data_IF_459618155312
#
_entry.id   IF_459618155312
#
_cell.length_a   1.000
_cell.length_b   1.000
_cell.length_c   1.000
_cell.angle_alpha   90.00
_cell.angle_beta   90.00
_cell.angle_gamma   90.00
#
_symmetry.space_group_name_H-M   'P 1'
#
loop_
_entity.id
_entity.type
_entity.pdbx_description
1 polymer ?
#
# COMPACT_ATOMS: atom_id res chain seq x y z
N UNK A 1 -29.63 -44.04 54.15
CA UNK A 1 -30.83 -44.08 54.66
C UNK A 1 -31.38 -42.79 55.43
N UNK A 2 -32.55 -42.13 55.09
CA UNK A 2 -33.55 -41.32 56.34
C UNK A 2 -33.27 -40.34 57.40
N UNK A 3 -33.56 -39.51 57.06
CA UNK A 3 -33.90 -38.68 57.96
C UNK A 3 -34.76 -39.03 58.90
N UNK A 4 -34.55 -38.57 60.73
CA UNK A 4 -35.41 -37.36 60.79
C UNK A 4 -35.09 -37.34 62.71
N UNK A 5 -35.19 -35.73 63.07
CA UNK A 5 -35.86 -35.44 63.74
C UNK A 5 -35.57 -34.29 64.75
N UNK A 6 -36.08 -32.79 64.69
CA UNK A 6 -36.88 -32.25 65.57
C UNK A 6 -35.62 -31.64 67.30
N UNK A 7 -35.68 -30.08 67.44
CA UNK A 7 -36.90 -28.85 67.29
C UNK A 7 -35.92 -27.66 67.13
N UNK A 8 -36.91 -26.89 66.81
CA UNK A 8 -37.37 -25.60 67.92
C UNK A 8 -37.69 -24.23 66.51
N UNK A 9 -38.86 -23.97 66.47
CA UNK A 9 -39.81 -23.32 67.07
C UNK A 9 -39.74 -22.13 66.30
N UNK A 10 -41.10 -21.61 65.57
CA UNK A 10 -41.90 -20.76 65.43
C UNK A 10 -40.88 -19.06 65.29
N UNK A 11 -41.63 -18.96 64.05
CA UNK A 11 -41.99 -16.92 64.29
C UNK A 11 -41.39 -15.89 63.16
N UNK A 12 -42.52 -16.09 62.09
CA UNK A 12 -42.84 -14.36 61.73
C UNK A 12 -42.84 -14.88 60.42
N UNK A 13 -44.25 -14.81 59.87
CA UNK A 13 -44.71 -14.04 58.56
C UNK A 13 -44.23 -13.01 57.54
N UNK A 14 -43.41 -13.41 56.75
CA UNK A 14 -43.18 -12.09 55.79
C UNK A 14 -44.13 -12.29 54.15
N UNK A 15 -44.78 -11.32 54.28
CA UNK A 15 -45.66 -10.92 53.13
C UNK A 15 -45.09 -11.16 51.48
N UNK A 16 -45.99 -11.99 50.71
CA UNK A 16 -45.13 -11.75 49.28
C UNK A 16 -45.03 -11.06 48.70
N UNK A 17 -43.66 -11.13 48.03
CA UNK A 17 -43.28 -10.11 46.80
C UNK A 17 -44.33 -10.20 46.39
N UNK A 18 -44.38 -9.02 45.65
CA UNK A 18 -45.19 -8.51 44.77
C UNK A 18 -44.64 -8.76 43.16
N UNK A 19 -44.27 -8.94 42.23
CA UNK A 19 -43.67 -9.22 41.11
C UNK A 19 -43.49 -7.87 40.13
N UNK A 20 -42.24 -7.89 39.66
CA UNK A 20 -42.00 -6.41 38.68
C UNK A 20 -42.74 -6.22 38.07
N UNK A 21 -43.48 -5.31 38.06
CA UNK A 21 -44.53 -4.31 37.03
C UNK A 21 -43.29 -3.97 35.72
N UNK A 22 -42.89 -3.84 34.72
CA UNK A 22 -41.87 -3.79 33.84
C UNK A 22 -42.75 -2.25 33.10
N UNK A 23 -42.92 -1.07 33.35
CA UNK A 23 -43.17 0.11 33.04
C UNK A 23 -42.19 -0.20 31.57
N UNK A 24 -43.08 0.00 30.66
CA UNK A 24 -42.39 0.10 28.86
C UNK A 24 -41.61 1.38 29.18
N UNK A 25 -40.00 1.36 29.05
CA UNK A 25 -39.34 2.48 28.94
C UNK A 25 -39.58 3.68 27.39
N UNK A 26 -40.36 4.94 27.73
CA UNK A 26 -40.41 5.27 26.62
C UNK A 26 -38.78 5.39 26.03
N UNK A 27 -38.87 4.97 24.65
CA UNK A 27 -37.70 5.68 24.04
C UNK A 27 -37.37 6.52 23.69
N UNK A 28 -36.90 7.74 23.72
CA UNK A 28 -36.76 8.96 23.14
C UNK A 28 -36.68 8.78 21.63
N UNK A 29 -37.70 9.01 20.96
CA UNK A 29 -38.02 9.39 19.46
C UNK A 29 -36.23 9.79 18.76
N UNK A 30 -35.69 8.76 18.57
CA UNK A 30 -33.84 9.66 18.11
C UNK A 30 -34.79 10.04 16.73
N UNK A 31 -34.76 11.71 16.57
CA UNK A 31 -35.20 12.76 15.24
C UNK A 31 -34.42 11.72 14.33
N UNK A 32 -34.57 11.43 13.30
CA UNK A 32 -34.54 10.58 12.39
C UNK A 32 -33.76 12.18 11.33
N UNK A 33 -32.52 12.09 11.40
CA UNK A 33 -32.25 13.64 10.60
C UNK A 33 -32.57 13.40 9.43
N UNK A 34 -33.98 14.22 9.03
CA UNK A 34 -34.15 14.72 7.79
C UNK A 34 -33.11 14.80 6.77
N UNK A 35 -32.66 14.28 5.26
CA UNK A 35 -31.73 14.56 4.71
C UNK A 35 -32.70 16.22 4.44
N UNK A 36 -30.82 17.13 4.47
CA UNK A 36 -31.32 18.84 3.87
C UNK A 36 -31.60 18.85 2.92
N UNK A 37 -33.37 18.87 2.46
CA UNK A 37 -33.66 19.20 1.34
C UNK A 37 -32.63 20.67 0.90
N UNK A 38 -32.05 20.71 -0.23
CA UNK A 38 -30.97 21.80 -0.75
C UNK A 38 -32.20 22.71 -1.09
N UNK A 39 -32.16 24.02 -0.14
CA UNK A 39 -33.36 25.00 -0.69
C UNK A 39 -32.65 25.82 -1.28
N UNK A 40 -33.27 26.62 -2.59
CA UNK A 40 -32.29 27.44 -3.69
C UNK A 40 -31.96 28.43 -3.32
N UNK A 41 -32.87 29.04 -2.42
CA UNK A 41 -32.86 30.28 -1.25
C UNK A 41 -31.57 30.57 -0.14
N UNK A 42 -30.91 29.23 0.19
CA UNK A 42 -30.33 29.49 1.32
C UNK A 42 -28.55 29.96 0.56
N UNK A 43 -28.74 30.68 0.26
CA UNK A 43 -26.91 31.17 -0.55
C UNK A 43 -26.89 32.07 0.19
N UNK A 44 -27.73 33.32 0.59
CA UNK A 44 -27.53 34.22 1.46
C UNK A 44 -26.54 33.85 2.91
N UNK A 45 -27.09 33.03 3.36
CA UNK A 45 -26.45 32.91 4.65
C UNK A 45 -24.76 32.45 4.26
N UNK A 46 -24.82 31.33 3.08
CA UNK A 46 -22.81 30.96 3.14
C UNK A 46 -22.09 32.58 2.88
N UNK A 47 -22.90 33.38 1.94
CA UNK A 47 -21.74 34.93 1.40
C UNK A 47 -21.67 35.64 2.45
N UNK A 48 -22.46 35.64 3.61
CA UNK A 48 -22.20 36.54 5.06
C UNK A 48 -20.79 36.28 5.38
N UNK A 49 -20.27 34.59 5.92
CA UNK A 49 -19.47 34.31 6.32
C UNK A 49 -17.93 34.51 5.67
N UNK A 50 -18.22 35.12 4.66
CA UNK A 50 -17.08 35.24 3.48
C UNK A 50 -16.33 36.67 3.61
N UNK A 51 -17.00 37.44 4.31
CA UNK A 51 -16.81 38.73 4.76
C UNK A 51 -15.04 38.64 5.83
N UNK A 52 -15.24 37.66 6.84
CA UNK A 52 -14.59 37.55 7.67
C UNK A 52 -13.07 36.92 7.24
N UNK A 53 -12.83 36.77 6.12
CA UNK A 53 -10.91 36.07 5.73
C UNK A 53 -10.65 37.35 4.65
N UNK A 54 -10.95 38.44 5.13
CA UNK A 54 -10.36 39.47 4.34
C UNK A 54 -8.52 39.97 4.53
N UNK A 55 -7.85 39.36 5.22
CA UNK A 55 -6.65 39.19 5.99
C UNK A 55 -5.13 38.56 5.00
N UNK A 56 -5.23 38.30 4.05
CA UNK A 56 -4.20 37.74 3.42
C UNK A 56 -3.98 38.52 1.60
N UNK A 57 -3.52 39.42 1.44
CA UNK A 57 -3.21 39.77 0.36
C UNK A 57 -1.26 39.25 -0.19
N UNK A 58 -2.07 38.09 -1.50
CA UNK A 58 -1.07 37.41 -1.80
C UNK A 58 -0.94 38.38 -3.33
N UNK A 59 0.05 39.20 -3.55
CA UNK A 59 0.42 40.19 -4.82
C UNK A 59 0.99 38.61 -6.16
N UNK A 60 0.53 39.11 -7.20
CA UNK A 60 0.74 38.36 -8.17
C UNK A 60 0.97 38.68 -9.47
N UNK A 61 1.71 40.26 -9.17
CA UNK A 61 2.19 40.60 -10.12
C UNK A 61 3.66 41.49 -9.40
N UNK A 62 4.49 40.46 -10.13
CA UNK A 62 6.04 41.19 -9.75
C UNK A 62 7.00 40.54 -9.31
N UNK A 63 7.94 39.71 -10.92
CA UNK A 63 9.15 39.37 -11.07
C UNK A 63 9.19 38.84 -12.37
N UNK A 64 9.43 39.20 -13.37
CA UNK A 64 10.31 38.84 -14.58
C UNK A 64 9.61 39.82 -16.24
N UNK A 65 10.83 40.95 -16.19
CA UNK A 65 10.98 41.78 -16.96
C UNK A 65 12.58 41.55 -17.28
N UNK A 66 12.38 41.21 -18.54
CA UNK A 66 13.66 41.73 -19.68
C UNK A 66 14.61 40.56 -19.31
N UNK A 67 14.64 40.01 -20.02
CA UNK A 67 15.42 39.07 -20.99
C UNK A 67 15.14 38.97 -22.78
N UNK A 68 15.41 39.43 -23.76
CA UNK A 68 15.18 39.68 -24.35
C UNK A 68 16.55 38.87 -25.59
N UNK A 69 16.07 37.98 -26.19
CA UNK A 69 17.22 37.15 -27.31
C UNK A 69 17.51 37.99 -28.71
N UNK A 70 18.98 39.12 -28.00
CA UNK A 70 19.35 39.69 -28.96
C UNK A 70 20.29 39.69 -28.93
N UNK A 71 21.73 39.15 -28.34
CA UNK A 71 23.04 40.31 -28.77
C UNK A 71 24.19 38.68 -28.79
N UNK A 72 23.72 38.23 -29.76
CA UNK A 72 25.09 37.24 -30.58
C UNK A 72 25.74 38.18 -31.79
N UNK A 73 26.36 39.14 -31.96
CA UNK A 73 27.05 39.10 -32.84
C UNK A 73 27.76 40.45 -32.83
N UNK A 74 29.66 40.73 -32.66
CA UNK A 74 30.51 41.89 -33.16
C UNK A 74 30.64 42.79 -32.04
N UNK A 75 31.56 43.22 -31.99
CA UNK A 75 32.90 43.93 -32.11
C UNK A 75 33.69 44.89 -31.83
N UNK A 76 34.76 45.41 -31.53
CA UNK A 76 35.22 46.47 -31.44
C UNK A 76 35.37 47.50 -30.23
N UNK A 77 36.27 47.65 -29.13
CA UNK A 77 36.79 48.79 -29.54
C UNK A 77 37.48 49.59 -27.36
N UNK A 78 38.93 49.21 -27.54
CA UNK A 78 39.37 50.19 -26.28
C UNK A 78 38.75 50.95 -25.85
N UNK A 79 38.93 51.23 -24.51
CA UNK A 79 39.51 52.31 -23.46
C UNK A 79 40.06 51.98 -22.21
N UNK A 80 41.40 52.26 -21.88
CA UNK A 80 42.65 52.22 -21.78
C UNK A 80 42.27 53.23 -20.15
N UNK A 81 42.98 52.58 -19.20
CA UNK A 81 43.59 52.98 -17.73
C UNK A 81 43.84 52.17 -16.82
N UNK A 82 45.59 52.79 -16.42
CA UNK A 82 46.11 51.65 -15.51
C UNK A 82 46.24 52.65 -13.92
N UNK A 83 46.41 51.97 -12.79
CA UNK A 83 47.03 51.87 -11.63
C UNK A 83 46.96 50.77 -11.42
N UNK A 84 47.92 50.13 -10.01
CA UNK A 84 49.64 49.27 -9.99
C UNK A 84 49.18 48.05 -9.17
N UNK A 85 50.27 47.88 -9.18
CA UNK A 85 50.59 45.94 -9.20
C UNK A 85 50.39 45.74 -7.25
N UNK A 86 50.09 44.28 -7.14
CA UNK A 86 50.42 43.66 -6.56
C UNK A 86 50.22 42.31 -6.45
N UNK A 87 51.07 41.29 -6.26
CA UNK A 87 51.15 39.52 -6.99
C UNK A 87 50.51 39.04 -5.83
N UNK A 88 49.25 37.89 -6.43
CA UNK A 88 48.80 37.09 -5.73
C UNK A 88 48.29 35.86 -6.80
N UNK A 89 49.46 34.45 -7.07
CA UNK A 89 48.79 33.51 -7.64
C UNK A 89 48.02 32.95 -7.35
N UNK A 90 46.85 32.56 -9.00
CA UNK A 90 45.90 31.94 -8.65
C UNK A 90 46.48 30.30 -9.04
N UNK A 91 45.94 29.76 -7.54
CA UNK A 91 45.81 28.15 -7.59
C UNK A 91 45.16 27.68 -8.73
N UNK A 92 45.43 26.42 -9.56
CA UNK A 92 44.74 26.00 -10.76
C UNK A 92 43.67 25.71 -10.40
N UNK A 93 42.20 26.12 -10.64
CA UNK A 93 40.88 25.80 -10.78
C UNK A 93 40.85 24.26 -11.02
N UNK A 94 40.71 23.58 -10.61
CA UNK A 94 40.27 22.09 -10.83
C UNK A 94 39.39 21.92 -12.05
N UNK A 95 39.51 21.96 -13.17
CA UNK A 95 38.83 21.77 -14.07
C UNK A 95 37.78 20.32 -13.73
N UNK A 96 36.53 21.26 -13.71
CA UNK A 96 35.19 20.77 -13.52
C UNK A 96 35.42 19.95 -14.74
N UNK A 97 35.52 18.69 -14.34
CA UNK A 97 34.95 17.26 -15.42
C UNK A 97 33.16 17.66 -15.67
N UNK A 98 33.39 17.46 -16.51
CA UNK A 98 31.64 17.68 -17.10
C UNK A 98 30.82 16.75 -16.40
N UNK A 99 29.45 16.25 -16.31
CA UNK A 99 29.40 15.59 -15.42
C UNK A 99 28.67 14.24 -16.54
N UNK A 100 29.70 13.57 -15.89
CA UNK A 100 29.49 11.88 -17.15
C UNK A 100 27.51 11.80 -17.42
N UNK A 101 27.40 12.15 -18.50
CA UNK A 101 25.36 11.87 -18.61
C UNK A 101 25.27 11.07 -18.08
N UNK A 102 24.30 11.66 -16.80
CA UNK A 102 24.04 10.84 -15.58
C UNK A 102 22.78 9.32 -15.96
N UNK A 103 23.30 8.81 -16.49
CA UNK A 103 22.50 7.29 -16.89
C UNK A 103 21.72 7.18 -15.17
N UNK A 104 20.46 7.43 -14.91
CA UNK A 104 19.82 7.61 -14.30
C UNK A 104 19.95 6.00 -13.27
N UNK A 105 19.97 6.00 -12.01
CA UNK A 105 20.65 4.72 -11.73
C UNK A 105 19.38 3.83 -11.81
N UNK A 106 19.25 2.90 -12.62
CA UNK A 106 17.79 1.59 -12.35
C UNK A 106 17.54 0.84 -11.27
N UNK A 107 16.58 1.53 -11.00
CA UNK A 107 15.77 0.10 -9.66
C UNK A 107 16.78 -0.96 -9.63
N UNK A 108 16.66 -1.60 -8.54
CA UNK A 108 16.84 -2.95 -8.38
C UNK A 108 16.02 -3.77 -6.96
N UNK A 109 15.35 -3.11 -6.93
CA UNK A 109 14.00 -3.26 -5.44
C UNK A 109 12.83 -4.34 -6.57
N UNK A 110 12.80 -5.96 -5.99
CA UNK A 110 12.15 -6.50 -7.01
C UNK A 110 11.10 -5.78 -6.62
N UNK A 111 10.08 -6.42 -7.27
CA UNK A 111 8.54 -5.82 -7.49
C UNK A 111 7.39 -7.72 -7.17
N UNK A 112 6.64 -7.67 -6.88
CA UNK A 112 5.97 -8.79 -6.66
C UNK A 112 4.30 -7.72 -7.32
N UNK A 113 3.73 -8.83 -7.82
CA UNK A 113 2.51 -8.60 -8.52
C UNK A 113 1.28 -9.40 -7.67
N UNK A 114 0.49 -8.85 -7.46
CA UNK A 114 -1.00 -9.33 -6.75
C UNK A 114 -2.09 -9.59 -7.25
N UNK A 115 -3.40 -10.14 -7.53
CA UNK A 115 -4.61 -9.97 -8.52
C UNK A 115 -5.07 -8.63 -7.80
N UNK A 116 -5.55 -7.83 -8.31
CA UNK A 116 -6.54 -6.58 -8.12
C UNK A 116 -8.32 -7.28 -7.48
N UNK A 117 -8.59 -8.44 -7.64
CA UNK A 117 -9.46 -9.01 -7.10
C UNK A 117 -9.80 -8.72 -5.65
N UNK A 118 -11.54 -8.54 -5.15
CA UNK A 118 -11.82 -8.22 -4.07
C UNK A 118 -11.94 -9.16 -3.37
N UNK A 119 -12.18 -10.49 -3.89
CA UNK A 119 -12.15 -11.92 -3.17
C UNK A 119 -10.98 -12.77 -3.18
N UNK A 120 -9.68 -11.77 -3.66
CA UNK A 120 -8.19 -12.38 -3.33
C UNK A 120 -8.03 -12.64 -1.70
N UNK A 121 -7.62 -13.84 -2.02
CA UNK A 121 -6.89 -13.84 -0.04
C UNK A 121 -6.18 -12.89 0.41
N UNK A 122 -5.38 -12.42 -0.83
CA UNK A 122 -4.14 -11.52 -0.82
C UNK A 122 -4.73 -10.75 -1.30
N UNK A 123 -4.56 -9.51 -0.85
CA UNK A 123 -4.50 -7.68 -1.22
C UNK A 123 -4.18 -6.53 -0.80
N UNK A 124 -3.83 -5.85 -1.84
CA UNK A 124 -3.26 -4.37 -0.68
C UNK A 124 -3.53 -4.42 1.10
N UNK A 125 -4.57 -4.82 0.88
CA UNK A 125 -4.97 -4.44 2.92
C UNK A 125 -3.90 -4.99 3.55
N UNK A 126 -3.52 -6.64 3.27
CA UNK A 126 -3.28 -7.53 4.10
C UNK A 126 -2.18 -7.90 3.61
N UNK A 127 -1.24 -7.54 2.54
CA UNK A 127 0.36 -7.97 1.54
C UNK A 127 0.82 -7.66 3.05
N UNK A 128 1.45 -6.76 3.32
CA UNK A 128 2.44 -6.26 4.50
C UNK A 128 1.89 -7.74 5.58
N UNK A 129 1.04 -7.65 6.06
CA UNK A 129 1.22 -8.52 7.52
C UNK A 129 1.39 -9.84 7.08
N UNK A 130 1.36 -10.42 5.53
CA UNK A 130 1.46 -11.81 5.08
C UNK A 130 2.51 -11.85 4.38
N UNK A 131 3.46 -10.94 4.18
CA UNK A 131 4.74 -11.42 3.82
C UNK A 131 5.50 -10.83 4.53
N UNK A 132 5.40 -9.59 5.42
CA UNK A 132 6.68 -9.54 6.11
C UNK A 132 6.08 -9.75 7.25
N UNK A 133 5.19 -10.10 8.01
CA UNK A 133 5.05 -10.75 9.01
C UNK A 133 4.64 -12.32 9.57
N UNK A 134 4.64 -12.96 7.96
CA UNK A 134 4.57 -14.35 8.09
C UNK A 134 2.65 -14.56 8.41
N UNK A 135 1.83 -13.42 8.51
CA UNK A 135 0.62 -14.12 9.48
C UNK A 135 -0.58 -13.44 8.12
N UNK A 136 -1.42 -14.10 8.00
CA UNK A 136 -2.86 -13.96 7.69
C UNK A 136 -3.95 -12.89 8.49
N UNK A 137 -4.29 -11.96 7.45
CA UNK A 137 -5.00 -11.29 8.01
C UNK A 137 -6.16 -11.20 6.94
N UNK A 138 -7.68 -11.18 7.31
CA UNK A 138 -8.23 -10.97 6.24
C UNK A 138 -8.54 -9.95 5.48
N UNK A 139 -8.97 -9.09 4.76
CA UNK A 139 -9.54 -8.14 4.21
C UNK A 139 -10.43 -7.31 4.89
N UNK A 140 -11.25 -8.04 5.38
CA UNK A 140 -12.72 -7.70 5.85
C UNK A 140 -12.16 -7.12 7.71
N UNK A 141 -10.90 -7.85 8.28
CA UNK A 141 -10.22 -7.77 9.26
C UNK A 141 -10.05 -6.32 9.41
N UNK A 142 -8.89 -6.43 8.40
CA UNK A 142 -7.77 -5.00 8.22
C UNK A 142 -8.76 -3.89 7.90
N UNK A 143 -10.24 -3.75 6.90
CA UNK A 143 -11.24 -2.90 6.67
C UNK A 143 -11.84 -2.71 8.48
N UNK A 144 -12.24 -3.31 8.88
CA UNK A 144 -12.72 -2.87 9.91
C UNK A 144 -12.00 -1.96 11.28
N UNK A 145 -10.72 -2.64 10.87
CA UNK A 145 -9.95 -1.88 11.95
C UNK A 145 -9.26 -0.42 11.17
N UNK A 146 -9.88 0.15 10.34
CA UNK A 146 -9.99 1.20 9.82
C UNK A 146 -8.69 1.24 8.49
N UNK A 147 -8.12 -0.25 8.32
CA UNK A 147 -7.23 0.13 7.26
C UNK A 147 -7.54 0.84 6.03
N UNK A 148 -6.65 1.71 5.49
CA UNK A 148 -6.40 2.10 4.43
C UNK A 148 -6.24 1.33 3.05
N UNK A 149 -6.52 1.74 1.80
CA UNK A 149 -5.55 0.92 0.67
C UNK A 149 -4.99 1.89 0.30
N UNK A 150 -3.87 1.32 -0.08
CA UNK A 150 -2.69 1.79 -0.95
C UNK A 150 -2.72 0.89 -2.38
N UNK A 151 -2.17 2.03 -3.08
CA UNK A 151 -2.32 1.37 -4.96
C UNK A 151 -0.81 1.06 -4.75
N UNK A 152 -0.16 0.93 -4.00
CA UNK A 152 1.80 0.28 -3.84
C UNK A 152 2.21 0.22 -2.50
N UNK A 153 2.42 -0.77 -2.44
CA UNK A 153 3.38 -1.18 -0.50
C UNK A 153 4.73 -1.55 -1.05
N UNK A 154 5.45 -0.75 -0.06
CA UNK A 154 6.90 -1.12 0.64
C UNK A 154 7.45 -2.52 1.24
N UNK A 155 7.34 -3.61 1.46
CA UNK A 155 7.37 -4.45 2.41
C UNK A 155 8.88 -4.50 2.76
N UNK A 156 9.06 -4.88 4.00
CA UNK A 156 10.67 -4.72 4.36
C UNK A 156 10.81 -6.52 5.06
N UNK A 157 11.95 -7.54 4.06
CA UNK A 157 12.41 -8.61 4.40
C UNK A 157 13.25 -8.59 5.18
N UNK A 158 13.90 -8.93 5.99
CA UNK A 158 14.51 -9.39 6.93
C UNK A 158 15.52 -10.89 6.79
N UNK A 159 16.44 -11.15 6.06
CA UNK A 159 17.32 -11.67 5.55
C UNK A 159 18.95 -11.82 5.86
N UNK A 160 19.17 -13.15 6.40
CA UNK A 160 20.60 -12.84 6.60
C UNK A 160 21.44 -11.46 6.95
N UNK A 161 20.50 -11.12 8.16
CA UNK A 161 21.28 -9.80 8.89
C UNK A 161 21.36 -8.44 8.17
N UNK A 162 20.41 -8.86 6.52
CA UNK A 162 19.96 -7.50 5.73
C UNK A 162 18.81 -7.33 5.65
N UNK A 163 18.17 -5.99 5.59
CA UNK A 163 16.59 -5.55 4.81
C UNK A 163 16.21 -5.62 3.89
N UNK A 164 15.57 -6.21 3.05
CA UNK A 164 15.40 -6.03 1.54
C UNK A 164 14.46 -5.69 1.48
N UNK A 165 13.99 -4.52 0.51
CA UNK A 165 12.72 -3.87 0.10
C UNK A 165 11.98 -4.73 -1.29
N UNK A 166 10.93 -4.86 -1.03
CA UNK A 166 10.36 -5.46 -2.24
C UNK A 166 9.02 -4.59 -2.19
N UNK A 167 8.65 -4.37 -3.60
CA UNK A 167 7.69 -3.53 -4.01
C UNK A 167 6.57 -4.28 -4.55
N UNK A 168 5.69 -3.90 -4.09
CA UNK A 168 3.80 -4.79 -3.99
C UNK A 168 3.05 -4.17 -4.77
N UNK A 169 2.78 -4.45 -6.21
CA UNK A 169 1.36 -3.56 -7.00
C UNK A 169 0.45 -4.82 -7.22
N UNK A 170 -0.88 -4.16 -7.15
CA UNK A 170 -1.84 -4.87 -7.88
C UNK A 170 -2.67 -4.57 -9.39
N UNK A 171 -1.53 -3.40 -9.78
CA UNK A 171 -1.95 -3.14 -10.99
C UNK A 171 -0.86 -2.87 -12.05
N UNK A 172 -0.59 -4.10 -12.60
CA UNK A 172 0.67 -4.23 -13.78
C UNK A 172 0.19 -3.32 -14.76
N UNK A 173 -0.67 -2.04 -15.21
CA UNK A 173 -0.65 -1.23 -16.75
C UNK A 173 0.40 0.14 -15.89
N UNK A 174 0.99 -0.14 -14.94
CA UNK A 174 1.36 1.08 -13.94
C UNK A 174 2.87 0.60 -14.04
N UNK A 175 3.30 -0.18 -14.82
CA UNK A 175 4.65 -0.97 -14.32
C UNK A 175 5.71 -0.32 -16.16
N UNK A 176 6.48 0.25 -15.89
CA UNK A 176 7.51 0.30 -17.07
C UNK A 176 7.98 -0.58 -17.61
N UNK A 177 8.61 -0.51 -19.05
CA UNK A 177 8.86 -1.80 -19.44
C UNK A 177 10.33 -1.91 -19.11
N UNK A 178 10.95 -1.52 -18.41
CA UNK A 178 11.86 -1.65 -17.79
C UNK A 178 11.61 -2.32 -15.70
N UNK A 179 11.05 -2.31 -15.44
CA UNK A 179 9.81 -2.50 -14.50
C UNK A 179 9.76 -4.26 -14.37
N UNK A 180 9.35 -4.56 -15.68
CA UNK A 180 9.31 -5.85 -15.70
C UNK A 180 9.99 -6.94 -15.71
N UNK A 181 11.38 -6.29 -15.86
CA UNK A 181 13.03 -7.18 -15.45
C UNK A 181 12.87 -7.23 -13.65
N UNK A 182 12.53 -6.46 -13.18
CA UNK A 182 12.78 -6.40 -11.45
C UNK A 182 11.14 -7.50 -10.89
N UNK A 183 9.95 -7.74 -11.92
CA UNK A 183 9.26 -8.82 -11.41
C UNK A 183 9.30 -9.89 -11.29
N UNK A 184 9.56 -10.85 -10.05
CA UNK A 184 9.83 -11.74 -9.36
C UNK A 184 9.34 -12.42 -8.85
N UNK A 185 7.68 -12.34 -8.44
CA UNK A 185 7.06 -12.94 -8.19
C UNK A 185 5.43 -12.18 -9.22
N UNK A 186 4.26 -13.65 -9.13
CA UNK A 186 3.24 -12.68 -9.04
C UNK A 186 2.13 -13.68 -8.68
N UNK A 187 0.98 -13.30 -7.68
CA UNK A 187 0.11 -14.32 -7.24
C UNK A 187 -1.10 -14.29 -8.42
N UNK A 188 -1.31 -15.43 -8.46
CA UNK A 188 -2.06 -16.12 -9.73
C UNK A 188 -3.79 -16.68 -8.78
N UNK A 189 -4.91 -16.06 -10.15
CA UNK A 189 -6.41 -16.31 -9.21
C UNK A 189 -6.49 -17.12 -10.13
N UNK A 190 -6.27 -17.82 -11.29
CA UNK A 190 -7.14 -19.00 -12.00
C UNK A 190 -7.07 -18.37 -13.27
N UNK A 191 -8.38 -17.45 -13.87
CA UNK A 191 -8.44 -16.99 -15.27
C UNK A 191 -7.47 -16.44 -15.97
N UNK A 192 -7.04 -16.38 -17.15
CA UNK A 192 -6.01 -16.32 -18.20
C UNK A 192 -6.17 -14.67 -17.93
N UNK A 193 -7.52 -14.17 -18.04
CA UNK A 193 -7.60 -12.57 -18.34
C UNK A 193 -7.01 -11.54 -16.86
N UNK A 194 -6.25 -12.64 -16.31
CA UNK A 194 -5.86 -11.67 -15.05
C UNK A 194 -4.26 -11.12 -15.80
N UNK A 195 -4.07 -11.59 -16.80
CA UNK A 195 -3.04 -11.39 -17.63
C UNK A 195 -2.53 -10.72 -18.62
N UNK A 196 -3.76 -10.08 -18.73
CA UNK A 196 -3.67 -8.99 -19.73
C UNK A 196 -3.14 -7.89 -19.89
N UNK A 197 -2.00 -7.60 -20.77
CA UNK A 197 -1.29 -6.43 -20.73
C UNK A 197 -0.13 -6.47 -20.08
N UNK A 198 0.04 -7.91 -19.84
CA UNK A 198 1.55 -8.41 -19.57
C UNK A 198 2.63 -8.53 -20.83
N UNK A 199 3.74 -8.21 -20.49
CA UNK A 199 4.57 -8.31 -21.80
C UNK A 199 4.49 -9.83 -22.53
N UNK A 200 4.32 -10.73 -22.33
CA UNK A 200 4.17 -12.22 -22.58
C UNK A 200 2.24 -12.55 -22.61
N UNK A 201 2.63 -13.61 -23.93
CA UNK A 201 1.40 -13.77 -24.31
C UNK A 201 0.18 -15.26 -23.14
N UNK A 202 1.56 -15.73 -22.89
CA UNK A 202 0.85 -17.22 -22.45
C UNK A 202 1.28 -17.14 -21.09
N UNK A 203 0.43 -17.16 -20.17
CA UNK A 203 0.61 -17.94 -18.97
C UNK A 203 1.98 -19.06 -19.00
N UNK A 204 2.38 -19.87 -19.65
CA UNK A 204 3.11 -20.64 -19.51
C UNK A 204 4.63 -19.72 -19.66
N UNK A 205 5.17 -19.00 -21.15
CA UNK A 205 6.00 -17.99 -20.51
C UNK A 205 6.18 -16.82 -19.71
N UNK A 206 5.03 -16.30 -19.26
CA UNK A 206 5.12 -15.66 -17.96
C UNK A 206 5.82 -16.66 -16.63
N UNK A 207 5.39 -17.15 -16.43
CA UNK A 207 5.12 -18.66 -15.85
C UNK A 207 7.61 -18.63 -15.50
N UNK A 208 7.89 -19.12 -17.19
CA UNK A 208 9.18 -19.58 -16.64
C UNK A 208 10.13 -18.03 -16.86
N UNK A 209 9.71 -16.84 -16.77
CA UNK A 209 10.49 -15.48 -16.18
C UNK A 209 9.81 -15.60 -14.73
N UNK A 210 8.67 -15.47 -14.08
CA UNK A 210 8.43 -15.23 -13.20
C UNK A 210 8.30 -15.82 -11.71
N UNK A 211 8.29 -15.99 -10.67
CA UNK A 211 7.64 -17.28 -9.68
C UNK A 211 5.86 -17.03 -9.79
N UNK A 212 5.22 -18.04 -9.87
CA UNK A 212 3.98 -18.05 -9.76
C UNK A 212 3.47 -19.00 -8.17
N UNK A 213 2.75 -17.79 -7.71
CA UNK A 213 1.77 -18.51 -6.86
C UNK A 213 0.64 -18.53 -6.41
N UNK A 214 -0.21 -19.65 -6.31
CA UNK A 214 -1.51 -19.47 -6.00
C UNK A 214 -1.96 -19.82 -4.17
N UNK A 215 -2.74 -18.61 -3.96
CA UNK A 215 -3.38 -18.38 -2.61
C UNK A 215 -4.62 -19.46 -2.60
N UNK A 216 -5.10 -20.69 -1.54
CA UNK A 216 -6.21 -20.87 -1.44
C UNK A 216 -6.27 -21.73 0.54
N UNK A 217 -7.90 -21.69 0.61
CA UNK A 217 -8.31 -22.47 1.47
C UNK A 217 -7.71 -23.87 1.33
N UNK A 218 -7.57 -24.27 2.78
CA UNK A 218 -7.48 -26.25 2.40
C UNK A 218 -8.68 -26.69 1.87
N UNK A 219 -9.97 -26.31 2.42
CA UNK A 219 -11.01 -27.21 1.78
C UNK A 219 -11.52 -26.58 0.57
N UNK A 220 -10.96 -25.73 -0.12
CA UNK A 220 -11.02 -25.14 -1.21
C UNK A 220 -10.77 -25.89 -2.34
N UNK A 221 -10.79 -26.16 -3.61
CA UNK A 221 -10.41 -27.45 -4.73
C UNK A 221 -9.66 -26.14 -5.53
N UNK A 222 -8.68 -26.53 -6.01
CA UNK A 222 -7.50 -25.59 -7.04
C UNK A 222 -8.62 -25.31 -8.27
N UNK A 223 -8.46 -24.10 -8.74
CA UNK A 223 -8.61 -23.79 -10.00
C UNK A 223 -8.28 -24.41 -11.14
N UNK A 224 -9.40 -25.20 -12.38
CA UNK A 224 -8.66 -26.55 -12.91
C UNK A 224 -7.13 -25.45 -13.85
N UNK A 225 -7.33 -24.18 -14.11
CA UNK A 225 -6.00 -23.82 -15.31
C UNK A 225 -5.37 -23.65 -14.04
N UNK A 226 -5.02 -23.39 -12.67
CA UNK A 226 -3.97 -23.25 -11.74
C UNK A 226 -3.12 -24.79 -11.61
N UNK A 227 -3.93 -26.02 -11.77
CA UNK A 227 -3.86 -26.95 -11.73
C UNK A 227 -2.86 -27.19 -12.98
N UNK A 228 -3.02 -26.65 -14.39
CA UNK A 228 -2.17 -27.13 -15.22
C UNK A 228 -0.70 -26.52 -15.55
N UNK A 229 -1.01 -25.24 -14.43
CA UNK A 229 0.34 -24.30 -15.18
C UNK A 229 1.39 -24.66 -13.96
N UNK A 230 2.39 -23.87 -14.09
CA UNK A 230 3.69 -23.97 -13.18
C UNK A 230 3.44 -23.09 -11.95
N UNK A 231 2.31 -23.30 -11.11
CA UNK A 231 2.38 -22.12 -10.45
C UNK A 231 2.36 -22.80 -8.50
N UNK A 232 2.90 -22.65 -7.47
CA UNK A 232 3.45 -23.09 -6.37
C UNK A 232 2.16 -22.72 -5.51
N UNK A 233 1.21 -23.65 -5.03
CA UNK A 233 0.07 -23.66 -4.56
C UNK A 233 0.46 -23.90 -3.18
N UNK A 234 -0.04 -22.76 -2.25
CA UNK A 234 -0.43 -22.43 -0.97
C UNK A 234 -1.45 -22.38 -0.17
N UNK A 235 -1.68 -23.28 0.88
CA UNK A 235 -2.89 -23.69 1.72
C UNK A 235 -2.47 -22.66 2.74
N UNK A 236 -4.11 -22.09 3.46
CA UNK A 236 -4.36 -21.98 4.67
C UNK A 236 -5.29 -21.87 5.14
N UNK A 237 -5.53 -22.40 6.60
CA UNK A 237 -6.24 -23.05 7.15
C UNK A 237 -7.41 -22.00 7.59
N UNK A 238 -8.60 -22.21 7.18
CA UNK A 238 -9.64 -21.05 7.93
C UNK A 238 -9.36 -20.93 9.49
N UNK A 239 -8.90 -21.86 10.44
CA UNK A 239 -9.12 -21.27 11.43
C UNK A 239 -7.40 -21.43 12.22
N UNK A 240 -6.53 -22.49 11.33
CA UNK A 240 -5.43 -22.60 12.38
C UNK A 240 -4.47 -21.47 11.86
N UNK A 241 -4.60 -20.33 12.46
CA UNK A 241 -3.06 -19.38 12.92
C UNK A 241 -1.91 -19.59 12.93
N UNK A 242 -1.49 -20.66 13.57
CA UNK A 242 -0.16 -20.85 13.78
C UNK A 242 0.21 -21.74 12.75
N UNK A 243 -0.31 -21.98 11.82
CA UNK A 243 0.05 -22.74 10.63
C UNK A 243 0.86 -21.67 9.71
N UNK A 244 0.17 -20.22 9.71
CA UNK A 244 0.15 -19.97 8.67
C UNK A 244 1.86 -19.17 8.60
N UNK A 245 2.65 -18.84 9.43
CA UNK A 245 4.19 -18.50 9.29
C UNK A 245 4.59 -19.91 8.47
N UNK A 246 4.52 -21.23 8.35
CA UNK A 246 4.85 -22.45 8.02
C UNK A 246 4.74 -22.12 6.47
N UNK A 247 3.32 -22.07 5.94
CA UNK A 247 2.70 -21.75 4.85
C UNK A 247 3.02 -20.49 3.85
N UNK A 248 3.53 -19.35 4.59
CA UNK A 248 3.92 -18.52 3.83
C UNK A 248 5.59 -18.01 3.93
N UNK A 249 6.10 -19.34 5.14
CA UNK A 249 7.59 -19.14 4.39
C UNK A 249 8.11 -20.11 3.09
N UNK A 250 6.95 -21.07 2.49
CA UNK A 250 7.32 -21.71 1.37
C UNK A 250 6.93 -20.56 0.32
N UNK A 251 6.09 -19.63 0.34
CA UNK A 251 6.89 -18.61 -0.80
C UNK A 251 8.03 -17.78 -0.53
N UNK A 252 8.54 -17.63 0.19
CA UNK A 252 10.02 -16.64 0.24
C UNK A 252 11.22 -17.96 -0.22
N UNK A 253 10.98 -19.11 0.00
CA UNK A 253 11.85 -20.52 -0.34
C UNK A 253 11.77 -20.50 -1.54
N UNK A 254 10.78 -20.47 -2.29
CA UNK A 254 11.01 -21.12 -3.66
C UNK A 254 10.85 -19.57 -4.56
N UNK A 255 10.69 -18.11 -4.11
CA UNK A 255 11.02 -17.04 -4.49
C UNK A 255 12.77 -16.82 -4.41
N UNK A 256 13.01 -17.34 -3.01
CA UNK A 256 14.40 -17.04 -3.35
C UNK A 256 15.00 -18.13 -4.18
N UNK A 257 14.81 -19.35 -4.24
CA UNK A 257 15.23 -20.48 -5.36
C UNK A 257 15.42 -19.52 -7.01
N UNK A 258 14.40 -19.27 -7.14
CA UNK A 258 13.46 -18.09 -8.32
C UNK A 258 15.15 -17.14 -8.45
N UNK A 259 14.80 -16.23 -7.59
CA UNK A 259 15.88 -15.10 -7.77
C UNK A 259 17.17 -15.28 -8.07
N UNK A 260 17.65 -16.37 -7.21
CA UNK A 260 19.07 -16.73 -7.61
C UNK A 260 19.21 -17.65 -8.99
N UNK A 261 18.47 -18.34 -9.70
CA UNK A 261 18.91 -18.76 -10.84
C UNK A 261 18.61 -17.81 -12.24
N UNK A 262 17.47 -16.88 -12.06
CA UNK A 262 16.65 -16.09 -13.06
C UNK A 262 17.04 -14.62 -13.19
N UNK A 263 17.40 -14.09 -12.00
CA UNK A 263 17.06 -12.63 -11.54
C UNK A 263 18.54 -12.32 -10.71
N UNK A 264 19.82 -12.56 -10.98
CA UNK A 264 21.20 -12.59 -10.23
C UNK A 264 21.89 -10.76 -9.81
N UNK A 265 20.82 -10.06 -10.58
CA UNK A 265 20.99 -8.91 -10.73
C UNK A 265 20.07 -7.78 -9.75
N UNK A 266 19.36 -8.74 -9.21
CA UNK A 266 18.38 -7.50 -8.52
C UNK A 266 19.02 -7.56 -6.99
N UNK A 267 18.68 -7.20 -5.89
CA UNK A 267 19.15 -6.75 -4.61
C UNK A 267 17.85 -7.18 -3.96
N UNK A 268 17.91 -8.39 -3.60
CA UNK A 268 17.39 -9.41 -2.88
C UNK A 268 16.80 -10.04 -1.39
#
# INVERSE_FOLDING_TARGET
MLASIRAREEGRHRPPQQPPQVTPRATPIRATAQPSVYNRYDQERFNRQKEETEGFEINTMGTYHGMSLKSVTEGSAKANRPIPAQPTAPLPISAARPPSGGQKKVSRTPIIIIPAGTNSLITMYNVKDMLQDLRFVTTEQKRAAGGKRDNEVLIQRHRNGQTVPYRVVDNPAKLSPSDWDRVVAVWVMGPAWQFKGYPWDTPVEIFDKIAAFHLKYDEIRIDPNVEKWAVTVIQLSRTKRHLDRAALMIFWEKLDKHIIQFKPHLRW
#
